data_IF_224946361218
#
_entry.id   IF_224946361218
#
_cell.length_a   1.000
_cell.length_b   1.000
_cell.length_c   1.000
_cell.angle_alpha   90.00
_cell.angle_beta   90.00
_cell.angle_gamma   90.00
#
_symmetry.space_group_name_H-M   'P 1'
#
loop_
_entity.id
_entity.type
_entity.pdbx_description
1 polymer ?
#
# COMPACT_ATOMS: atom_id res chain seq x y z
N UNK A 1 -54.53 -22.66 -10.15
CA UNK A 1 -53.16 -23.05 -9.56
C UNK A 1 -51.90 -22.72 -9.96
N UNK A 2 -51.83 -21.00 -9.58
CA UNK A 2 -51.11 -20.11 -10.08
C UNK A 2 -49.60 -20.40 -9.60
N UNK A 3 -48.47 -21.46 -9.85
CA UNK A 3 -47.19 -20.62 -8.93
C UNK A 3 -46.60 -19.16 -9.41
N UNK A 4 -46.59 -18.45 -8.23
CA UNK A 4 -45.73 -17.31 -8.83
C UNK A 4 -44.46 -17.92 -8.04
N UNK A 5 -43.49 -18.32 -8.75
CA UNK A 5 -42.27 -18.60 -8.52
C UNK A 5 -41.43 -17.01 -8.56
N UNK A 6 -41.41 -16.96 -6.83
CA UNK A 6 -40.94 -15.83 -6.38
C UNK A 6 -39.46 -15.84 -7.04
N UNK A 7 -39.05 -15.13 -7.79
CA UNK A 7 -37.53 -14.64 -8.06
C UNK A 7 -36.83 -13.75 -7.45
N UNK A 8 -36.53 -14.71 -5.90
CA UNK A 8 -35.91 -13.84 -5.03
C UNK A 8 -34.62 -13.31 -5.94
N UNK A 9 -34.02 -12.19 -6.28
CA UNK A 9 -32.99 -11.79 -6.98
C UNK A 9 -32.73 -11.36 -5.62
N UNK A 10 -31.68 -12.01 -5.31
CA UNK A 10 -30.31 -11.88 -4.30
C UNK A 10 -29.62 -11.13 -4.95
N UNK A 11 -29.85 -9.46 -4.29
CA UNK A 11 -29.58 -8.29 -4.68
C UNK A 11 -27.61 -8.53 -4.16
N UNK A 12 -26.83 -9.28 -4.99
CA UNK A 12 -25.66 -9.83 -4.91
C UNK A 12 -24.96 -8.28 -4.56
N UNK A 13 -24.53 -7.70 -3.69
CA UNK A 13 -24.02 -6.42 -3.11
C UNK A 13 -22.47 -6.81 -3.69
N UNK A 14 -22.32 -5.99 -4.55
CA UNK A 14 -21.29 -5.64 -5.07
C UNK A 14 -20.56 -4.73 -4.53
N UNK A 15 -18.93 -5.17 -3.50
CA UNK A 15 -18.03 -4.18 -3.16
C UNK A 15 -17.11 -3.52 -4.42
N UNK A 16 -16.99 -2.14 -4.03
CA UNK A 16 -16.43 -1.33 -4.93
C UNK A 16 -15.09 -1.26 -4.95
N UNK A 17 -14.59 -1.26 -3.14
CA UNK A 17 -13.22 -1.50 -2.76
C UNK A 17 -13.00 -2.61 -1.58
N UNK A 18 -11.92 -3.17 -2.46
CA UNK A 18 -11.35 -4.78 -1.12
C UNK A 18 -10.23 -3.59 -0.37
N UNK A 19 -10.50 -3.53 0.82
CA UNK A 19 -9.31 -3.36 1.85
C UNK A 19 -8.46 -5.11 1.85
N UNK A 20 -7.32 -4.56 2.08
CA UNK A 20 -6.73 -5.93 2.23
C UNK A 20 -5.62 -5.42 3.61
N UNK A 21 -5.50 -6.55 4.86
CA UNK A 21 -4.73 -5.80 5.85
C UNK A 21 -4.17 -7.59 6.11
N UNK A 22 -2.90 -7.36 6.00
CA UNK A 22 -1.66 -8.31 6.50
C UNK A 22 -1.59 -8.19 7.75
N UNK A 23 -1.78 -9.23 8.47
CA UNK A 23 -1.19 -9.42 10.11
C UNK A 23 -0.99 -10.42 10.58
N UNK A 24 0.42 -10.50 11.39
CA UNK A 24 1.64 -11.33 12.46
C UNK A 24 1.37 -10.73 13.28
N UNK A 25 0.93 -11.37 14.57
CA UNK A 25 1.41 -10.87 15.77
C UNK A 25 1.16 -9.61 16.44
N UNK A 26 0.31 -8.80 15.51
CA UNK A 26 0.08 -7.51 15.83
C UNK A 26 -0.50 -7.13 17.05
N UNK A 27 0.04 -5.97 17.92
CA UNK A 27 -0.73 -6.02 19.47
C UNK A 27 -2.06 -5.64 19.45
N UNK A 28 -2.83 -6.30 20.28
CA UNK A 28 -4.39 -6.12 20.07
C UNK A 28 -5.02 -4.98 20.32
N UNK A 29 -4.36 -3.97 20.96
CA UNK A 29 -4.57 -2.79 20.83
C UNK A 29 -4.48 -2.16 19.90
N UNK A 30 -3.28 -1.99 19.05
CA UNK A 30 -3.02 -1.89 17.86
C UNK A 30 -4.15 -1.81 16.69
N UNK A 31 -4.47 -3.18 16.70
CA UNK A 31 -4.96 -4.40 15.65
C UNK A 31 -6.79 -3.27 15.65
N UNK A 32 -7.25 -3.10 17.16
CA UNK A 32 -8.12 -3.13 17.41
C UNK A 32 -8.71 -1.74 16.64
N UNK A 33 -7.65 -0.61 17.35
CA UNK A 33 -7.18 0.59 16.61
C UNK A 33 -7.89 0.93 15.05
N UNK A 34 -7.03 -0.11 14.56
CA UNK A 34 -6.66 -0.14 13.08
C UNK A 34 -7.98 -0.16 12.48
N UNK A 35 -8.74 -1.93 13.03
CA UNK A 35 -10.13 -2.12 12.03
C UNK A 35 -10.86 -1.06 12.59
N UNK A 36 -11.18 -0.69 13.52
CA UNK A 36 -12.36 0.39 14.27
C UNK A 36 -11.93 1.36 13.35
N UNK A 37 -10.78 2.18 13.03
CA UNK A 37 -11.02 2.78 12.04
C UNK A 37 -11.07 3.21 10.60
N UNK A 38 -11.45 1.97 10.17
CA UNK A 38 -11.83 0.73 8.95
C UNK A 38 -13.17 0.99 9.25
N UNK A 39 -13.66 0.85 10.31
CA UNK A 39 -15.61 0.67 10.70
C UNK A 39 -16.48 2.06 10.65
N UNK A 40 -15.71 2.96 10.92
CA UNK A 40 -15.68 4.52 10.94
C UNK A 40 -15.78 5.24 9.37
N UNK A 41 -15.57 4.56 8.23
CA UNK A 41 -15.44 5.07 7.27
C UNK A 41 -16.79 5.85 6.73
N UNK A 42 -16.98 7.25 6.12
CA UNK A 42 -17.75 7.99 5.10
C UNK A 42 -18.23 6.92 4.45
N UNK A 43 -17.88 6.12 3.89
CA UNK A 43 -18.19 5.01 2.28
C UNK A 43 -18.39 3.73 2.38
N UNK A 44 -19.42 3.33 2.87
CA UNK A 44 -19.70 1.78 3.11
C UNK A 44 -19.45 0.69 1.92
N UNK A 45 -19.46 1.12 0.99
CA UNK A 45 -19.30 -0.24 -0.26
C UNK A 45 -17.71 -0.44 -0.29
N UNK A 46 -17.35 -1.02 0.64
CA UNK A 46 -15.98 -1.45 0.45
C UNK A 46 -16.17 -3.30 1.45
N UNK A 47 -15.33 -4.03 0.80
CA UNK A 47 -15.24 -5.37 1.72
C UNK A 47 -13.76 -5.03 2.11
N UNK A 48 -13.52 -6.12 3.57
CA UNK A 48 -12.29 -5.95 4.62
C UNK A 48 -11.69 -7.63 4.20
N UNK A 49 -10.37 -7.75 3.77
CA UNK A 49 -10.26 -8.98 3.84
C UNK A 49 -8.37 -8.74 4.41
N UNK A 50 -8.96 -9.64 6.39
CA UNK A 50 -7.81 -9.53 7.06
C UNK A 50 -7.28 -10.83 6.85
N UNK A 51 -5.88 -10.43 6.46
CA UNK A 51 -4.97 -11.85 6.20
C UNK A 51 -3.82 -12.39 7.36
N UNK A 52 -4.46 -13.09 8.37
CA UNK A 52 -3.59 -13.78 9.72
C UNK A 52 -2.53 -14.46 8.63
N UNK A 53 -1.52 -14.16 8.69
CA UNK A 53 0.26 -15.01 8.13
C UNK A 53 0.55 -15.90 9.16
N UNK A 54 -0.43 -16.74 10.04
CA UNK A 54 0.34 -17.46 11.26
C UNK A 54 0.38 -17.38 12.00
N UNK A 55 -0.50 -15.58 12.74
CA UNK A 55 -0.01 -15.43 13.93
C UNK A 55 -0.57 -16.38 15.30
N UNK A 56 -0.18 -16.03 16.15
CA UNK A 56 -0.46 -16.47 17.81
C UNK A 56 -1.81 -16.80 17.87
N UNK A 57 -2.66 -17.76 18.91
CA UNK A 57 -4.01 -17.88 19.02
C UNK A 57 -4.16 -17.08 19.68
N UNK A 58 -4.15 -15.91 20.49
CA UNK A 58 -4.58 -15.06 20.91
C UNK A 58 -5.14 -13.39 19.86
N UNK A 59 -4.32 -13.59 18.71
CA UNK A 59 -3.94 -12.53 17.57
C UNK A 59 -5.90 -13.50 16.77
N UNK A 60 -5.56 -14.65 16.65
CA UNK A 60 -6.39 -15.87 15.47
C UNK A 60 -7.94 -15.70 16.58
N UNK A 61 -8.04 -15.53 17.78
CA UNK A 61 -8.68 -15.36 18.48
C UNK A 61 -9.82 -13.94 18.44
N UNK A 62 -8.70 -13.07 18.60
CA UNK A 62 -9.19 -11.36 18.42
C UNK A 62 -9.57 -11.44 17.34
N UNK A 63 -9.29 -11.79 15.88
CA UNK A 63 -9.60 -11.74 14.58
C UNK A 63 -11.02 -12.51 14.45
N UNK A 64 -11.32 -13.24 14.61
CA UNK A 64 -12.45 -14.26 14.64
C UNK A 64 -13.75 -13.11 15.37
N UNK A 65 -13.36 -13.11 16.48
CA UNK A 65 -14.84 -12.35 17.81
C UNK A 65 -14.83 -11.25 16.75
N UNK A 66 -14.11 -10.65 16.23
CA UNK A 66 -13.81 -8.95 15.90
C UNK A 66 -15.00 -8.85 14.22
N UNK A 67 -14.47 -9.87 13.63
CA UNK A 67 -15.37 -10.14 12.71
C UNK A 67 -16.93 -10.86 12.91
N UNK A 68 -17.09 -10.98 13.59
CA UNK A 68 -18.59 -12.19 13.99
C UNK A 68 -19.24 -10.63 13.97
N UNK A 69 -20.66 -11.21 12.67
CA UNK A 69 -21.84 -10.08 12.73
C UNK A 69 -21.32 -8.94 11.76
N UNK A 70 -19.95 -8.91 11.30
CA UNK A 70 -19.99 -7.68 10.29
C UNK A 70 -20.02 -8.24 9.08
N UNK A 71 -20.79 -8.45 8.71
CA UNK A 71 -20.43 -8.89 6.80
C UNK A 71 -19.78 -8.31 5.61
N UNK A 72 -19.24 -7.48 5.87
CA UNK A 72 -17.78 -6.57 5.23
C UNK A 72 -16.35 -7.16 6.08
N UNK A 73 -16.24 -7.94 6.68
CA UNK A 73 -15.28 -8.35 7.03
C UNK A 73 -14.65 -9.51 7.29
N UNK A 74 -14.00 -10.19 6.26
CA UNK A 74 -13.48 -11.63 6.51
C UNK A 74 -12.42 -11.75 6.80
N UNK A 75 -11.94 -12.79 7.36
CA UNK A 75 -10.81 -13.30 8.02
C UNK A 75 -10.59 -14.33 7.17
N UNK A 76 -9.15 -14.38 7.28
CA UNK A 76 -7.84 -15.64 6.45
C UNK A 76 -7.18 -16.01 7.01
N UNK A 77 -6.86 -17.48 7.83
CA UNK A 77 -5.85 -17.65 8.34
C UNK A 77 -5.03 -19.05 7.47
N UNK A 78 -3.68 -18.14 7.17
CA UNK A 78 -2.68 -18.55 6.57
C UNK A 78 -1.43 -18.99 7.32
N UNK A 79 -0.46 -20.43 6.71
CA UNK A 79 0.57 -20.59 7.12
C UNK A 79 1.59 -18.96 6.73
N UNK A 80 2.34 -18.72 7.90
CA UNK A 80 3.71 -17.53 8.25
C UNK A 80 4.21 -17.90 6.88
N UNK A 81 4.03 -16.81 5.77
CA UNK A 81 4.88 -16.50 4.66
C UNK A 81 5.25 -15.23 4.55
N UNK A 82 5.68 -14.12 5.44
CA UNK A 82 5.56 -13.06 5.43
C UNK A 82 4.50 -12.01 4.72
N UNK A 83 4.82 -10.48 4.98
CA UNK A 83 3.84 -9.39 4.56
C UNK A 83 3.90 -9.98 2.94
N UNK A 84 4.70 -10.07 2.38
CA UNK A 84 4.44 -9.95 0.62
C UNK A 84 3.25 -11.17 0.67
N UNK A 85 3.33 -12.52 0.97
CA UNK A 85 2.47 -13.98 0.87
C UNK A 85 1.51 -13.16 1.34
N UNK A 86 0.89 -12.99 2.32
CA UNK A 86 -0.45 -12.24 2.67
C UNK A 86 -1.11 -11.19 2.03
N UNK A 87 0.20 -10.33 1.57
CA UNK A 87 -1.14 -9.12 0.54
C UNK A 87 -1.33 -9.70 -1.02
N UNK A 88 -1.02 -10.69 -1.47
CA UNK A 88 -0.57 -11.61 -2.52
C UNK A 88 -2.04 -12.49 -2.20
N UNK A 89 -2.10 -13.29 -1.36
CA UNK A 89 -3.09 -13.90 -1.28
C UNK A 89 -4.84 -13.13 -1.05
N UNK A 90 -4.55 -11.75 0.19
CA UNK A 90 -5.59 -10.91 -0.26
C UNK A 90 -5.52 -10.43 -1.45
N UNK A 91 -4.38 -9.88 -2.46
CA UNK A 91 -4.90 -10.26 -4.26
C UNK A 91 -5.69 -10.84 -4.45
N UNK A 92 -5.40 -12.44 -4.56
CA UNK A 92 -5.93 -13.53 -5.02
C UNK A 92 -7.44 -13.60 -5.08
N UNK A 93 -7.96 -13.86 -3.40
CA UNK A 93 -9.26 -13.85 -2.89
C UNK A 93 -10.15 -12.53 -3.30
N UNK A 94 -9.59 -11.68 -3.31
CA UNK A 94 -10.35 -10.39 -3.68
C UNK A 94 -11.08 -9.73 -5.31
N UNK A 95 -11.77 -9.19 -5.47
CA UNK A 95 -12.09 -8.66 -6.63
C UNK A 95 -12.99 -7.45 -7.12
N UNK A 96 -12.83 -6.55 -6.34
CA UNK A 96 -13.44 -5.48 -6.39
C UNK A 96 -13.04 -4.64 -7.50
N UNK A 97 -13.28 -3.34 -8.42
CA UNK A 97 -13.06 -2.51 -8.97
C UNK A 97 -11.62 -1.96 -8.22
N UNK A 98 -11.79 -1.21 -7.00
CA UNK A 98 -10.61 -0.88 -6.48
C UNK A 98 -9.74 -1.75 -5.16
N UNK A 99 -8.66 -1.21 -4.81
CA UNK A 99 -7.99 -2.40 -3.95
C UNK A 99 -7.64 -1.22 -2.69
N UNK A 100 -7.56 -1.26 -1.58
CA UNK A 100 -6.72 -0.81 -1.40
C UNK A 100 -5.51 -1.38 0.29
N UNK A 101 -4.11 -1.34 0.56
CA UNK A 101 -3.36 -1.86 1.37
C UNK A 101 -3.46 -0.78 2.90
N UNK A 102 -3.77 -1.67 3.49
CA UNK A 102 -3.67 -0.67 5.81
C UNK A 102 -2.51 -1.87 6.15
N UNK A 103 -1.64 -1.49 7.07
CA UNK A 103 -1.05 -1.99 7.23
C UNK A 103 -1.71 -1.98 9.24
N UNK A 104 -1.25 -3.42 9.64
CA UNK A 104 -2.37 -3.78 10.57
C UNK A 104 -2.28 -2.91 12.75
N UNK A 105 -0.84 -1.89 12.70
CA UNK A 105 -0.60 -1.17 13.15
C UNK A 105 -1.03 -0.03 13.45
N UNK A 106 -1.65 0.89 11.97
CA UNK A 106 -1.85 2.00 11.57
C UNK A 106 -3.37 1.58 11.49
N UNK A 107 -3.64 3.51 11.05
CA UNK A 107 -5.49 3.48 11.09
C UNK A 107 -5.48 4.75 9.92
N UNK A 108 -6.56 4.74 8.98
CA UNK A 108 -7.21 5.50 8.18
C UNK A 108 -8.30 6.78 8.67
N UNK A 109 -7.53 7.47 8.27
CA UNK A 109 -8.76 9.23 8.32
C UNK A 109 -9.87 8.54 8.04
N UNK A 110 -11.46 8.90 8.25
CA UNK A 110 -12.82 8.77 8.06
C UNK A 110 -13.16 8.67 6.80
N UNK A 111 -12.34 9.66 6.30
CA UNK A 111 -12.87 9.93 4.92
C UNK A 111 -12.52 9.93 3.52
N UNK A 112 -11.17 8.63 3.88
CA UNK A 112 -10.35 7.99 3.01
C UNK A 112 -11.23 7.42 2.01
N UNK A 113 -11.83 6.41 1.97
CA UNK A 113 -12.43 6.05 0.87
C UNK A 113 -12.96 6.75 0.19
N UNK A 114 -13.99 7.59 0.94
CA UNK A 114 -15.02 8.38 -0.08
C UNK A 114 -14.34 9.64 -0.60
N UNK A 115 -13.55 10.00 -0.37
CA UNK A 115 -12.61 11.11 -1.18
C UNK A 115 -11.61 10.23 -1.97
N UNK A 116 -10.99 9.54 -1.94
CA UNK A 116 -10.30 8.79 -2.77
C UNK A 116 -11.33 7.79 -3.93
N UNK A 117 -12.42 7.40 -3.57
CA UNK A 117 -13.12 7.03 -4.61
C UNK A 117 -14.16 7.81 -5.53
N UNK A 118 -14.30 8.93 -5.06
CA UNK A 118 -14.89 10.29 -5.73
C UNK A 118 -13.64 10.61 -6.58
N UNK A 119 -12.17 10.99 -6.26
CA UNK A 119 -11.33 11.56 -6.73
C UNK A 119 -11.05 10.52 -7.88
N UNK A 120 -10.97 9.67 -8.14
CA UNK A 120 -10.30 8.30 -8.89
C UNK A 120 -11.29 8.40 -9.94
N UNK A 121 -12.69 8.12 -9.77
CA UNK A 121 -14.11 7.88 -10.62
C UNK A 121 -13.94 9.41 -11.16
N UNK A 122 -14.05 10.63 -10.66
CA UNK A 122 -13.95 11.90 -11.64
C UNK A 122 -12.68 12.02 -12.15
N UNK A 123 -11.43 11.58 -12.25
CA UNK A 123 -10.96 11.49 -12.91
C UNK A 123 -9.93 10.99 -13.89
N UNK A 124 -10.64 9.37 -13.64
CA UNK A 124 -10.59 8.22 -14.60
C UNK A 124 -9.16 7.84 -14.25
N UNK A 125 -8.68 7.60 -13.11
CA UNK A 125 -7.34 7.34 -12.48
C UNK A 125 -7.35 5.98 -12.40
N UNK A 126 -5.89 5.27 -12.88
CA UNK A 126 -5.66 4.14 -12.49
C UNK A 126 -5.14 3.91 -10.89
N UNK A 127 -4.52 5.13 -10.41
CA UNK A 127 -3.92 5.31 -9.27
C UNK A 127 -4.33 6.44 -8.54
N UNK A 128 -4.20 6.63 -7.16
CA UNK A 128 -4.52 7.86 -6.74
C UNK A 128 -3.71 7.77 -5.65
N UNK A 129 -3.25 8.81 -5.12
CA UNK A 129 -2.29 8.63 -4.16
C UNK A 129 -2.58 9.90 -2.64
N UNK A 130 -2.56 9.69 -1.82
CA UNK A 130 -2.69 10.94 -0.40
C UNK A 130 -1.57 10.91 0.02
N UNK A 131 -1.26 11.80 1.50
CA UNK A 131 -0.26 12.48 2.00
C UNK A 131 -1.11 11.20 3.65
N UNK A 132 0.04 10.93 4.56
CA UNK A 132 -0.01 10.67 5.86
C UNK A 132 0.69 11.74 6.87
N UNK A 133 0.02 11.02 8.23
CA UNK A 133 0.35 11.88 9.51
C UNK A 133 1.61 10.34 9.87
N UNK A 134 2.98 10.87 10.51
CA UNK A 134 3.48 10.31 10.78
C UNK A 134 3.35 10.37 12.72
N UNK A 135 3.16 9.62 12.95
CA UNK A 135 2.50 9.93 14.75
C UNK A 135 3.95 8.94 15.28
N UNK A 136 4.60 10.00 15.82
CA UNK A 136 6.00 9.44 16.86
C UNK A 136 5.64 10.12 18.63
N UNK A 137 5.30 9.21 19.35
CA UNK A 137 5.16 9.61 20.75
C UNK A 137 4.33 10.85 20.84
N UNK A 138 2.88 10.74 20.40
CA UNK A 138 1.60 11.15 20.27
C UNK A 138 2.17 12.50 19.41
N UNK A 139 3.25 12.99 18.95
CA UNK A 139 3.49 14.12 17.85
C UNK A 139 2.89 13.44 16.70
N UNK A 140 2.40 14.68 15.89
CA UNK A 140 2.18 14.72 14.71
C UNK A 140 2.60 15.37 13.77
N UNK A 141 3.88 14.73 12.37
CA UNK A 141 3.99 15.18 11.74
C UNK A 141 3.44 14.82 10.26
N UNK A 142 2.79 15.69 9.67
CA UNK A 142 1.92 15.63 8.47
C UNK A 142 2.83 15.58 7.48
N UNK A 143 2.95 14.48 6.24
CA UNK A 143 3.30 13.86 5.32
C UNK A 143 2.24 14.12 3.76
N UNK A 144 2.28 15.11 3.03
CA UNK A 144 1.35 15.68 1.88
C UNK A 144 1.85 16.74 1.05
N UNK A 145 1.35 16.36 -0.22
CA UNK A 145 1.80 17.58 -1.28
C UNK A 145 1.23 18.75 -0.75
N UNK A 146 2.90 19.82 -1.23
CA UNK A 146 3.18 20.76 -0.46
C UNK A 146 2.69 21.93 -1.65
N UNK A 147 1.94 21.50 -2.66
CA UNK A 147 0.96 22.19 -3.64
C UNK A 147 -0.39 21.68 -3.31
N UNK A 148 -1.28 22.87 -3.38
CA UNK A 148 -2.88 22.46 -3.12
C UNK A 148 -3.59 21.55 -4.12
N UNK A 149 -4.58 20.86 -4.23
CA UNK A 149 -5.22 20.44 -5.14
C UNK A 149 -4.65 18.97 -5.75
N UNK A 150 -5.15 18.77 -7.20
CA UNK A 150 -4.72 17.22 -7.61
C UNK A 150 -3.69 17.72 -8.50
N UNK A 151 -2.73 16.31 -8.63
CA UNK A 151 -1.73 16.85 -9.72
C UNK A 151 -1.97 14.79 -10.68
N UNK A 152 -2.20 15.86 -11.77
CA UNK A 152 -2.21 14.21 -12.76
C UNK A 152 -1.14 13.96 -13.71
N UNK A 153 -0.78 12.67 -13.49
CA UNK A 153 0.18 12.69 -14.66
C UNK A 153 -0.01 11.46 -15.42
N UNK A 154 0.09 11.81 -16.73
CA UNK A 154 -0.86 11.08 -17.69
C UNK A 154 0.34 11.14 -19.17
N UNK A 155 0.01 9.94 -20.20
CA UNK A 155 0.89 9.89 -21.18
C UNK A 155 2.24 10.61 -20.95
N UNK A 156 2.79 10.71 -21.66
CA UNK A 156 4.67 11.11 -21.50
C UNK A 156 4.92 11.54 -20.01
N UNK A 157 4.33 12.29 -19.34
CA UNK A 157 4.08 13.13 -17.79
C UNK A 157 4.23 11.87 -16.96
N UNK A 158 4.39 10.85 -17.24
CA UNK A 158 4.10 9.32 -16.38
C UNK A 158 5.52 8.96 -16.10
N UNK A 159 6.25 9.13 -16.89
CA UNK A 159 8.14 9.13 -16.73
C UNK A 159 8.14 9.92 -15.90
N UNK A 160 7.87 10.98 -15.76
CA UNK A 160 8.29 12.19 -14.80
C UNK A 160 7.67 11.34 -13.40
N UNK A 161 6.62 11.12 -12.86
CA UNK A 161 6.15 10.51 -11.85
C UNK A 161 7.21 9.27 -11.74
N UNK A 162 7.25 8.31 -12.53
CA UNK A 162 8.23 7.24 -12.45
C UNK A 162 9.63 7.74 -11.83
N UNK A 163 10.41 8.48 -12.63
CA UNK A 163 11.49 9.32 -12.09
C UNK A 163 11.46 9.48 -10.61
N UNK A 164 10.58 10.74 -10.45
CA UNK A 164 10.09 10.81 -8.98
C UNK A 164 10.15 9.68 -7.68
N UNK A 165 9.16 8.40 -8.12
CA UNK A 165 8.73 7.66 -7.65
C UNK A 165 10.75 6.42 -7.31
N UNK A 166 11.64 6.67 -7.72
CA UNK A 166 13.01 6.07 -8.29
C UNK A 166 13.71 7.05 -7.55
N UNK A 167 14.01 8.45 -7.97
CA UNK A 167 14.82 9.31 -6.88
C UNK A 167 14.24 9.75 -6.11
N UNK A 168 15.43 9.29 -5.06
CA UNK A 168 14.98 9.68 -4.07
C UNK A 168 15.73 10.97 -3.38
N UNK A 169 15.92 12.12 -4.33
CA UNK A 169 16.01 13.37 -4.02
C UNK A 169 15.09 14.16 -3.65
N UNK A 170 15.60 14.32 -1.58
CA UNK A 170 14.82 14.62 -1.53
C UNK A 170 14.94 16.15 -1.36
N UNK A 171 15.67 16.81 -1.97
CA UNK A 171 16.01 17.81 -1.79
C UNK A 171 15.19 19.36 -2.53
N UNK A 172 15.18 18.30 -3.91
CA UNK A 172 14.78 19.35 -5.22
C UNK A 172 13.32 19.09 -5.82
N UNK A 173 13.13 18.01 -6.44
CA UNK A 173 11.74 17.38 -6.83
C UNK A 173 10.69 17.27 -5.64
N UNK A 174 11.31 16.99 -4.56
CA UNK A 174 10.24 17.08 -3.77
C UNK A 174 9.54 18.40 -3.04
N UNK A 175 10.28 19.78 -3.46
CA UNK A 175 9.50 20.69 -3.46
C UNK A 175 8.10 21.12 -4.30
N UNK A 176 8.21 20.36 -5.28
CA UNK A 176 7.09 20.80 -5.83
C UNK A 176 5.57 19.60 -5.76
N UNK A 177 5.95 18.02 -5.09
CA UNK A 177 5.08 17.42 -4.80
C UNK A 177 5.44 17.42 -3.24
N UNK A 178 6.34 17.84 -2.47
CA UNK A 178 6.36 17.52 -1.35
C UNK A 178 7.05 16.55 -0.75
N UNK A 179 7.24 16.06 0.49
CA UNK A 179 7.25 14.85 0.85
C UNK A 179 6.25 13.72 0.47
N UNK A 180 5.64 13.51 -0.99
CA UNK A 180 5.02 12.58 -0.99
C UNK A 180 5.46 11.13 -0.80
N UNK A 181 5.11 10.33 -0.33
CA UNK A 181 5.91 8.90 -0.53
C UNK A 181 5.68 7.76 -1.60
N UNK A 182 6.29 8.21 -2.17
CA UNK A 182 5.81 7.24 -3.74
C UNK A 182 6.31 5.59 -3.61
N UNK A 183 6.93 5.65 -2.93
CA UNK A 183 7.50 4.29 -2.74
C UNK A 183 6.49 3.33 -1.74
N UNK A 184 5.55 3.82 -1.06
CA UNK A 184 4.93 3.06 0.10
C UNK A 184 3.31 2.47 -0.49
N UNK A 185 3.30 1.68 -0.10
CA UNK A 185 2.05 1.32 -0.33
C UNK A 185 0.55 1.42 -0.04
N UNK A 186 0.71 2.35 1.17
CA UNK A 186 -0.84 2.83 1.67
C UNK A 186 -1.00 4.37 1.43
N UNK A 187 -2.25 4.80 2.12
CA UNK A 187 -2.41 6.08 1.62
C UNK A 187 -3.03 6.40 -0.07
N UNK A 188 -2.82 4.67 -0.59
CA UNK A 188 -3.49 4.46 -2.02
C UNK A 188 -4.40 4.02 -2.80
N UNK A 189 -5.55 4.44 -2.82
CA UNK A 189 -6.50 3.50 -3.91
C UNK A 189 -5.81 3.15 -5.41
N UNK A 190 -5.78 1.83 -5.92
CA UNK A 190 -5.70 1.25 -7.23
C UNK A 190 -6.78 0.56 -7.53
N UNK A 191 -6.36 0.98 -9.08
CA UNK A 191 -7.33 0.12 -9.62
C UNK A 191 -7.07 -1.01 -10.09
N UNK A 192 -8.08 -1.93 -9.77
CA UNK A 192 -7.73 -3.22 -10.11
C UNK A 192 -7.20 -4.20 -11.52
N UNK A 193 -7.50 -3.33 -12.55
CA UNK A 193 -7.88 -3.91 -14.11
C UNK A 193 -5.92 -3.12 -14.71
N UNK A 194 -5.58 -2.22 -13.73
CA UNK A 194 -4.15 -1.97 -13.70
C UNK A 194 -3.17 -2.95 -12.98
N UNK A 195 -3.48 -3.48 -11.95
CA UNK A 195 -2.53 -4.36 -11.31
C UNK A 195 -2.52 -5.69 -12.03
N UNK A 196 -3.09 -6.08 -13.26
CA UNK A 196 -2.93 -6.94 -13.87
C UNK A 196 -2.53 -8.25 -13.27
N UNK A 197 -1.54 -9.17 -13.02
CA UNK A 197 -1.10 -10.70 -12.56
C UNK A 197 -0.21 -9.75 -11.59
N UNK A 198 0.17 -8.38 -11.49
CA UNK A 198 1.30 -7.84 -9.83
C UNK A 198 0.88 -9.00 -9.02
N UNK A 199 1.69 -9.37 -8.78
CA UNK A 199 2.49 -9.61 -7.28
C UNK A 199 3.31 -8.86 -6.21
N UNK A 200 3.13 -8.77 -5.14
CA UNK A 200 4.83 -8.87 -4.35
C UNK A 200 5.47 -9.66 -4.31
N UNK A 201 6.89 -9.41 -4.61
CA UNK A 201 8.21 -10.55 -4.53
C UNK A 201 8.12 -11.30 -2.99
N UNK A 202 7.77 -12.60 -2.68
CA UNK A 202 7.76 -13.23 -2.01
C UNK A 202 9.29 -12.98 -0.80
N UNK A 203 10.53 -12.59 -1.97
CA UNK A 203 11.88 -13.17 -1.76
C UNK A 203 12.79 -11.65 -1.41
N UNK A 204 11.96 -10.72 -1.50
CA UNK A 204 12.24 -9.24 -1.15
C UNK A 204 11.38 -9.13 0.11
N UNK A 205 12.31 -8.68 1.83
CA UNK A 205 11.65 -8.25 2.79
C UNK A 205 11.90 -7.17 2.69
N UNK A 206 12.57 -6.28 2.33
CA UNK A 206 12.71 -4.90 2.49
C UNK A 206 12.27 -3.73 1.16
N UNK A 207 11.61 -2.73 1.30
CA UNK A 207 11.44 -2.17 0.10
C UNK A 207 10.37 -3.10 -1.13
N UNK A 208 9.42 -4.00 -0.79
CA UNK A 208 8.67 -5.15 -1.37
C UNK A 208 7.78 -3.99 -2.19
N UNK A 209 7.27 -3.28 -1.05
CA UNK A 209 6.29 -2.69 -1.70
C UNK A 209 6.66 -1.30 -3.01
N UNK A 210 8.11 -0.84 -2.62
CA UNK A 210 8.55 -0.02 -3.83
C UNK A 210 8.86 -0.73 -4.86
N UNK A 211 9.02 -2.15 -4.86
CA UNK A 211 9.17 -2.60 -6.42
C UNK A 211 7.61 -3.25 -6.86
N UNK A 212 6.90 -3.03 -6.11
CA UNK A 212 5.15 -3.76 -6.37
C UNK A 212 4.73 -1.84 -6.89
N UNK A 213 5.33 -1.17 -6.49
CA UNK A 213 4.77 0.56 -6.87
C UNK A 213 5.34 0.90 -8.16
N UNK A 214 6.53 0.43 -8.81
CA UNK A 214 7.36 0.70 -9.72
C UNK A 214 6.59 -0.81 -10.67
N UNK A 215 6.52 -1.25 -10.47
CA UNK A 215 5.94 -2.52 -11.39
C UNK A 215 4.18 -1.95 -12.21
N UNK A 216 3.46 -1.59 -10.59
CA UNK A 216 2.48 -1.17 -10.85
C UNK A 216 2.32 0.12 -12.08
N UNK A 217 3.05 1.30 -11.61
CA UNK A 217 3.25 2.22 -12.57
C UNK A 217 3.32 2.14 -14.05
N UNK A 218 4.19 1.44 -14.29
CA UNK A 218 4.69 0.98 -15.90
C UNK A 218 3.20 0.46 -16.54
N UNK A 219 2.05 -0.41 -15.46
CA UNK A 219 0.90 -0.78 -16.44
C UNK A 219 -0.03 0.47 -16.17
N UNK A 220 0.16 1.64 -15.48
CA UNK A 220 -0.82 2.64 -14.69
C UNK A 220 -0.50 3.55 -16.29
N UNK A 221 -1.86 4.06 -16.84
CA UNK A 221 -1.67 5.13 -18.04
C UNK A 221 -2.11 6.07 -17.01
N UNK A 222 -3.12 6.36 -16.14
CA UNK A 222 -3.29 7.43 -15.38
C UNK A 222 -3.29 7.48 -13.89
N UNK A 223 -2.01 8.51 -13.57
CA UNK A 223 -1.72 8.72 -11.84
C UNK A 223 -2.41 10.05 -10.80
N UNK A 224 -3.20 9.93 -10.03
CA UNK A 224 -3.31 11.26 -9.45
C UNK A 224 -2.58 11.34 -8.56
N UNK A 225 -1.94 12.59 -7.86
CA UNK A 225 -1.63 12.94 -6.68
C UNK A 225 -2.84 14.01 -6.18
N UNK A 226 -2.25 14.02 -4.45
CA UNK A 226 -3.43 15.08 -3.86
C UNK A 226 -3.01 15.37 -2.63
N UNK A 227 -3.48 16.63 -2.33
CA UNK A 227 -3.22 17.22 -0.78
C UNK A 227 -4.00 17.05 0.51
N UNK A 228 -4.41 15.54 0.03
CA UNK A 228 -5.25 14.93 1.52
C UNK A 228 -4.22 14.40 2.24
N UNK A 229 -4.93 14.32 3.44
CA UNK A 229 -4.47 13.32 4.47
C UNK A 229 -5.02 12.50 4.77
N UNK A 230 -4.88 11.23 4.62
CA UNK A 230 -5.52 9.77 4.44
C UNK A 230 -5.42 8.48 5.15
N UNK A 231 -3.43 8.80 6.06
CA UNK A 231 -3.76 7.96 6.55
C UNK A 231 -3.00 7.89 8.04
N UNK A 232 -2.54 7.46 8.98
CA UNK A 232 -2.13 7.62 10.28
C UNK A 232 -0.86 6.32 10.67
N UNK A 233 0.61 6.49 10.10
CA UNK A 233 1.29 6.12 10.41
C UNK A 233 2.14 5.66 11.68
N UNK A 234 1.87 4.90 12.29
CA UNK A 234 2.44 5.13 13.96
C UNK A 234 3.67 4.11 13.58
N UNK A 235 4.89 5.13 14.18
CA UNK A 235 6.35 4.42 14.51
C UNK A 235 6.39 4.30 15.94
N UNK A 236 6.46 2.96 15.81
CA UNK A 236 6.61 1.88 17.34
C UNK A 236 8.30 1.88 17.43
N UNK A 237 8.65 1.57 18.43
CA UNK A 237 10.19 0.96 18.75
C UNK A 237 10.30 -0.21 18.45
N UNK A 238 9.43 -0.73 18.30
CA UNK A 238 9.42 -2.44 18.24
C UNK A 238 9.40 -2.52 16.35
N UNK A 239 8.84 -1.67 15.61
CA UNK A 239 9.34 -1.69 14.15
C UNK A 239 10.27 -2.41 13.84
N UNK A 240 9.46 -3.64 12.55
CA UNK A 240 10.82 -4.36 12.21
C UNK A 240 11.60 -3.67 11.23
N UNK A 241 11.17 -2.78 10.79
CA UNK A 241 12.62 -1.73 10.30
C UNK A 241 13.65 -1.18 10.99
N UNK A 242 13.27 -1.22 12.23
CA UNK A 242 14.25 -0.98 14.05
C UNK A 242 15.04 -2.06 14.36
N UNK A 243 14.72 -3.24 14.48
CA UNK A 243 14.79 -4.33 14.95
C UNK A 243 16.09 -4.85 13.98
N UNK A 244 16.55 -5.09 13.34
CA UNK A 244 16.95 -5.52 11.92
C UNK A 244 18.36 -5.99 11.55
N UNK A 245 18.85 -6.56 12.43
CA UNK A 245 20.71 -7.10 12.46
C UNK A 245 21.27 -6.64 11.14
N UNK A 246 22.36 -5.70 11.49
CA UNK A 246 23.30 -4.95 10.12
C UNK A 246 23.06 -6.51 9.38
N UNK A 247 23.75 -7.20 9.45
CA UNK A 247 23.78 -8.59 8.16
C UNK A 247 22.64 -8.69 7.25
N UNK A 248 21.40 -8.82 8.44
CA UNK A 248 20.60 -8.93 7.34
C UNK A 248 20.21 -7.97 6.87
N UNK A 249 19.81 -6.70 7.25
CA UNK A 249 19.66 -5.19 6.61
C UNK A 249 20.49 -4.87 5.30
N UNK A 250 21.68 -5.39 5.58
CA UNK A 250 22.65 -5.03 3.93
C UNK A 250 22.16 -6.28 3.39
N UNK A 251 21.93 -7.87 3.20
CA UNK A 251 21.49 -8.30 2.48
C UNK A 251 19.85 -8.14 1.70
N UNK A 252 18.91 -7.80 2.84
CA UNK A 252 18.03 -6.90 2.08
C UNK A 252 17.82 -6.12 1.27
N UNK A 253 18.47 -5.24 1.55
CA UNK A 253 18.97 -3.80 0.49
C UNK A 253 19.62 -4.51 -1.04
N UNK A 254 20.99 -5.53 -0.59
CA UNK A 254 21.42 -6.10 -1.48
C UNK A 254 20.36 -6.89 -2.63
N UNK A 255 19.42 -7.42 -2.13
CA UNK A 255 18.45 -8.22 -2.68
C UNK A 255 17.52 -7.40 -3.49
N UNK A 256 16.85 -6.26 -2.68
CA UNK A 256 16.74 -5.17 -3.41
C UNK A 256 17.00 -4.40 -4.54
N UNK A 257 18.33 -4.06 -4.18
CA UNK A 257 19.37 -3.92 -5.49
C UNK A 257 19.36 -4.62 -6.62
N UNK A 258 19.33 -6.06 -6.62
CA UNK A 258 19.57 -7.34 -7.75
C UNK A 258 17.85 -7.04 -8.32
N UNK A 259 16.98 -7.21 -7.71
CA UNK A 259 15.57 -6.77 -8.70
C UNK A 259 15.65 -5.17 -9.59
N UNK A 260 16.01 -4.09 -8.81
CA UNK A 260 16.17 -2.97 -9.38
C UNK A 260 17.10 -3.02 -10.43
N UNK A 261 18.23 -4.01 -10.54
CA UNK A 261 19.26 -4.08 -11.83
C UNK A 261 18.55 -4.93 -12.97
N UNK A 262 17.61 -5.53 -12.86
CA UNK A 262 17.09 -6.42 -13.70
C UNK A 262 16.09 -6.01 -14.34
N UNK A 263 15.01 -4.73 -13.74
CA UNK A 263 14.22 -3.75 -14.02
C UNK A 263 14.61 -2.95 -15.05
N UNK A 264 16.42 -1.93 -14.44
CA UNK A 264 16.85 -1.07 -15.21
C UNK A 264 17.67 -2.08 -16.77
N UNK A 265 18.01 -3.05 -16.77
CA UNK A 265 18.64 -3.55 -17.88
C UNK A 265 17.45 -4.09 -19.02
N UNK A 266 16.39 -4.50 -18.21
CA UNK A 266 14.68 -4.44 -19.12
C UNK A 266 14.19 -3.20 -20.00
N UNK A 267 15.03 -2.20 -19.26
CA UNK A 267 14.07 -0.17 -19.60
C UNK A 267 14.67 -0.06 -20.85
N UNK A 268 14.03 0.94 -21.80
CA UNK A 268 14.53 1.53 -22.91
C UNK A 268 14.88 2.91 -22.99
N UNK A 269 13.75 3.24 -21.75
CA UNK A 269 14.08 4.87 -21.52
C UNK A 269 14.94 5.12 -20.85
N UNK A 270 15.93 6.39 -21.44
CA UNK A 270 17.52 6.59 -21.17
C UNK A 270 16.81 7.47 -19.71
N UNK A 271 15.67 8.37 -19.63
CA UNK A 271 15.78 8.88 -18.15
C UNK A 271 14.92 7.76 -17.03
N UNK A 272 14.43 7.22 -17.51
CA UNK A 272 13.82 6.37 -16.42
C UNK A 272 15.11 4.96 -15.79
N UNK A 273 15.88 4.54 -17.09
CA UNK A 273 16.70 3.53 -17.07
C UNK A 273 18.38 4.85 -15.95
N UNK A 274 18.37 6.08 -16.10
CA UNK A 274 19.54 7.13 -15.06
C UNK A 274 18.67 7.03 -14.05
N UNK A 275 16.90 7.32 -13.24
CA UNK A 275 17.02 7.24 -12.29
C UNK A 275 16.96 5.45 -11.57
N UNK A 276 16.65 4.57 -12.66
CA UNK A 276 17.08 3.03 -11.79
C UNK A 276 18.93 3.28 -11.12
N UNK A 277 19.64 3.25 -12.18
CA UNK A 277 21.05 3.90 -11.81
C UNK A 277 21.15 4.71 -10.39
N UNK A 278 20.65 5.67 -10.53
CA UNK A 278 20.75 6.56 -9.22
C UNK A 278 20.12 5.88 -7.89
N UNK A 279 19.07 5.41 -7.94
CA UNK A 279 18.37 4.12 -6.79
C UNK A 279 19.60 3.33 -6.57
N UNK A 280 20.12 2.90 -7.35
CA UNK A 280 21.17 1.62 -7.35
C UNK A 280 22.30 2.81 -6.49
N UNK A 281 22.75 3.40 -6.93
CA UNK A 281 23.76 4.35 -6.40
C UNK A 281 23.71 4.64 -4.75
N UNK A 282 22.43 5.27 -4.50
CA UNK A 282 21.81 5.16 -2.59
C UNK A 282 21.92 4.44 -2.47
N UNK A 283 21.32 3.13 -2.32
CA UNK A 283 21.35 1.99 -1.97
C UNK A 283 22.71 1.36 -1.11
N UNK A 284 23.66 1.68 -2.83
CA UNK A 284 25.11 1.08 -2.00
C UNK A 284 25.58 1.69 -1.20
N UNK A 285 25.53 3.26 -1.42
CA UNK A 285 26.32 4.37 -0.23
C UNK A 285 25.41 3.92 0.77
N UNK A 286 24.10 3.27 1.03
CA UNK A 286 23.51 3.35 2.69
C UNK A 286 24.26 2.33 3.07
N UNK A 287 24.46 0.94 2.27
CA UNK A 287 25.64 -0.08 2.43
C UNK A 287 26.53 0.23 3.07
N UNK A 288 27.45 1.34 2.25
CA UNK A 288 28.64 1.78 3.02
C UNK A 288 28.53 2.30 4.36
N UNK A 289 27.41 2.81 4.43
CA UNK A 289 27.34 3.65 5.79
C UNK A 289 27.05 2.76 7.04
N UNK A 290 26.22 1.59 6.51
CA UNK A 290 25.96 0.84 7.30
C UNK A 290 27.38 0.13 8.03
N UNK A 291 28.36 -0.19 6.90
CA UNK A 291 29.55 -1.52 7.06
C UNK A 291 30.75 -0.62 7.55
N UNK A 292 30.39 0.53 8.42
CA UNK A 292 31.26 2.24 8.54
C UNK A 292 30.65 2.17 10.19
N UNK A 293 30.07 1.64 10.75
CA UNK A 293 29.45 1.84 11.92
C UNK A 293 29.03 0.67 12.69
#
# INVERSE_FOLDING_TARGET
MFNIIRDIIFLKVIFVIDIIIPVYNTPIDDLERCLNSILIQTYNNYLVYIIDDGSNIETKTFLDNYATGKNNFIVKHIENGGVSNARNYGIEISNSKYLAFVDADDTLEKDFLKEAYEIIEENNLDLIIGGYNEIVNNEIRKVRLSMPGIHIYEGENINNFFEKLLSSKTNEYNKEIGDCPTGRIYTRLFKRDSLGNLKFDTNIHMSEDTLFMIDYTINANKIGIVDRVWYNYYINEYSISNATKKDKLINNIEGFISEIVKRRDMETNIIIKSAYDERIQKANNYIEKIKKY
#
